data_IF_625670208969
#
_entry.id   IF_625670208969
#
_cell.length_a   1.000
_cell.length_b   1.000
_cell.length_c   1.000
_cell.angle_alpha   90.00
_cell.angle_beta   90.00
_cell.angle_gamma   90.00
#
_symmetry.space_group_name_H-M   'P 1'
#
loop_
_entity.id
_entity.type
_entity.pdbx_description
1 polymer ?
#
# COMPACT_ATOMS: atom_id res chain seq x y z
N UNK A 1 -23.98 9.37 10.59
CA UNK A 1 -24.48 7.73 9.72
C UNK A 1 -24.71 6.78 11.13
N UNK A 2 -25.76 6.16 11.64
CA UNK A 2 -25.96 4.93 12.53
C UNK A 2 -25.37 3.75 11.25
N UNK A 3 -24.27 2.80 12.26
CA UNK A 3 -23.98 1.59 11.69
C UNK A 3 -25.32 0.65 10.83
N UNK A 4 -25.61 0.48 9.81
CA UNK A 4 -26.14 -0.20 9.55
C UNK A 4 -26.40 -1.73 10.10
N UNK A 5 -26.77 -2.49 10.77
CA UNK A 5 -26.30 -3.48 11.44
C UNK A 5 -25.81 -5.04 10.41
N UNK A 6 -24.34 -4.68 11.01
CA UNK A 6 -23.53 -5.50 9.84
C UNK A 6 -23.97 -7.08 9.72
N UNK A 7 -24.20 -7.79 8.87
CA UNK A 7 -24.46 -9.08 8.63
C UNK A 7 -23.42 -9.95 9.02
N UNK A 8 -22.71 -9.61 10.23
CA UNK A 8 -21.38 -10.38 10.46
C UNK A 8 -20.91 -9.77 12.35
N UNK A 9 -20.81 -10.42 13.03
CA UNK A 9 -20.55 -10.34 14.43
C UNK A 9 -18.74 -9.84 14.56
N UNK A 10 -18.45 -9.65 14.96
CA UNK A 10 -17.04 -9.09 14.87
C UNK A 10 -15.89 -10.64 15.47
N UNK A 11 -15.13 -11.35 14.22
CA UNK A 11 -14.49 -12.36 14.25
C UNK A 11 -12.90 -11.75 14.82
N UNK A 12 -12.86 -10.17 14.84
CA UNK A 12 -11.35 -9.94 14.66
C UNK A 12 -11.16 -9.86 16.00
N UNK A 13 -10.02 -9.48 16.73
CA UNK A 13 -9.56 -9.53 17.82
C UNK A 13 -9.23 -7.93 17.95
N UNK A 14 -9.58 -7.02 19.12
CA UNK A 14 -9.57 -5.24 18.84
C UNK A 14 -7.80 -5.56 18.54
N UNK A 15 -7.50 -4.59 17.71
CA UNK A 15 -6.40 -3.66 17.34
C UNK A 15 -6.17 -2.80 18.49
N UNK A 16 -4.99 -2.41 18.64
CA UNK A 16 -4.58 -1.21 18.70
C UNK A 16 -5.25 0.33 17.97
N UNK A 17 -5.52 -0.26 16.66
CA UNK A 17 -6.39 1.35 16.43
C UNK A 17 -7.39 1.00 16.68
N UNK A 18 -8.25 0.13 17.42
CA UNK A 18 -9.87 0.16 17.59
C UNK A 18 -9.66 0.93 18.88
N UNK A 19 -8.32 0.32 19.91
CA UNK A 19 -8.45 1.38 20.65
C UNK A 19 -7.92 2.79 21.37
N UNK A 20 -7.16 3.69 20.03
CA UNK A 20 -7.65 4.44 20.15
C UNK A 20 -9.09 5.41 19.26
N UNK A 21 -9.40 4.70 18.78
CA UNK A 21 -11.10 4.74 18.09
C UNK A 21 -12.27 5.24 19.59
N UNK A 22 -12.01 3.73 20.65
CA UNK A 22 -13.06 3.63 21.37
C UNK A 22 -12.51 3.16 22.73
N UNK A 23 -11.22 3.49 23.50
CA UNK A 23 -11.00 3.18 24.47
C UNK A 23 -11.89 2.65 25.58
N UNK A 24 -11.45 1.38 25.99
CA UNK A 24 -12.28 0.77 27.07
C UNK A 24 -11.09 1.20 28.56
N UNK A 25 -11.25 2.17 28.86
CA UNK A 25 -10.64 2.49 30.23
C UNK A 25 -10.80 1.82 30.99
N UNK A 26 -9.82 1.49 31.92
CA UNK A 26 -10.46 0.58 32.86
C UNK A 26 -10.40 -1.06 32.81
N UNK A 27 -10.66 -1.02 31.87
CA UNK A 27 -10.57 -2.97 31.45
C UNK A 27 -9.24 -3.37 31.35
N UNK A 28 -9.40 -4.51 31.54
CA UNK A 28 -8.44 -5.69 31.37
C UNK A 28 -8.53 -6.34 30.52
N UNK A 29 -7.51 -6.22 29.11
CA UNK A 29 -7.07 -6.27 27.82
C UNK A 29 -6.03 -7.23 27.45
N UNK A 30 -5.97 -7.95 26.56
CA UNK A 30 -5.13 -8.44 25.88
C UNK A 30 -4.32 -8.17 24.42
N UNK A 31 -3.09 -7.35 24.55
CA UNK A 31 -2.78 -6.93 22.87
C UNK A 31 -1.77 -8.31 22.11
N UNK A 32 -1.31 -7.98 20.96
CA UNK A 32 -0.60 -8.55 20.60
C UNK A 32 0.27 -7.87 19.55
N UNK A 33 1.41 -7.58 19.52
CA UNK A 33 2.45 -6.96 18.47
C UNK A 33 3.74 -7.40 18.20
N UNK A 34 4.85 -6.49 17.45
CA UNK A 34 5.57 -6.15 17.97
C UNK A 34 6.47 -4.99 18.55
N UNK A 35 7.41 -5.29 19.21
CA UNK A 35 8.35 -4.19 20.14
C UNK A 35 8.79 -3.32 18.99
N UNK A 36 8.55 -2.35 19.17
CA UNK A 36 9.15 -0.87 18.28
C UNK A 36 10.18 -0.20 18.91
N UNK A 37 10.22 -0.24 20.58
CA UNK A 37 11.18 0.28 21.28
C UNK A 37 11.13 -0.01 22.65
N UNK A 38 12.07 -0.27 23.27
CA UNK A 38 12.39 -0.06 25.01
C UNK A 38 12.87 0.72 25.50
N UNK A 39 12.67 0.89 26.43
CA UNK A 39 13.41 2.13 27.36
C UNK A 39 13.16 1.72 29.01
N UNK A 40 14.28 1.41 30.04
CA UNK A 40 14.27 0.98 30.91
C UNK A 40 14.88 2.13 31.91
N UNK A 41 14.08 2.50 33.17
CA UNK A 41 14.35 2.48 34.58
C UNK A 41 14.15 1.84 35.20
N UNK A 42 14.85 2.79 36.68
CA UNK A 42 15.00 1.49 37.70
C UNK A 42 14.22 0.86 38.53
N UNK A 43 12.41 1.23 38.08
CA UNK A 43 11.45 0.70 38.59
C UNK A 43 10.08 -0.03 37.73
N UNK A 44 10.59 0.95 36.39
CA UNK A 44 9.97 0.40 35.22
C UNK A 44 10.35 0.35 33.94
N UNK A 45 9.78 -0.67 33.13
CA UNK A 45 10.07 -0.38 31.58
C UNK A 45 9.21 -0.01 31.11
N UNK A 46 9.17 0.91 29.85
CA UNK A 46 8.25 1.03 28.89
C UNK A 46 8.75 0.59 27.86
N UNK A 47 7.45 0.03 26.82
CA UNK A 47 7.49 -0.40 25.66
C UNK A 47 6.80 0.37 24.49
N UNK A 48 7.14 0.32 23.43
CA UNK A 48 6.16 0.58 22.57
C UNK A 48 5.42 -0.80 21.83
N UNK A 49 4.70 -0.77 21.65
CA UNK A 49 4.02 -2.46 21.36
C UNK A 49 3.21 -1.26 19.58
N UNK A 50 3.22 -2.28 18.87
CA UNK A 50 3.16 -2.11 17.23
C UNK A 50 2.44 -3.34 16.65
N UNK A 51 1.11 -3.26 16.20
CA UNK A 51 0.78 -4.27 15.50
C UNK A 51 0.29 -4.12 14.05
N UNK A 52 0.45 -2.86 13.89
CA UNK A 52 0.38 -2.47 11.75
C UNK A 52 -0.86 -1.72 11.58
N UNK A 53 -1.47 -1.83 12.73
CA UNK A 53 -3.32 -1.30 12.52
C UNK A 53 -3.58 0.50 12.68
N UNK A 54 -2.31 0.85 13.33
CA UNK A 54 -2.21 2.21 12.56
C UNK A 54 -0.97 2.83 13.01
N UNK A 55 -0.19 3.94 12.83
CA UNK A 55 0.78 4.47 12.75
C UNK A 55 1.39 4.75 14.06
N UNK A 56 0.74 4.74 14.94
CA UNK A 56 0.47 4.90 16.68
C UNK A 56 1.27 3.47 17.35
N UNK A 57 1.68 3.51 18.60
CA UNK A 57 2.21 2.70 19.28
C UNK A 57 1.47 2.83 20.63
N UNK A 58 1.01 1.52 21.11
CA UNK A 58 0.19 1.60 22.25
C UNK A 58 1.53 1.36 23.04
N UNK A 59 1.67 2.52 24.38
CA UNK A 59 2.59 2.97 25.26
C UNK A 59 2.15 1.62 26.64
N UNK A 60 3.00 0.79 26.25
CA UNK A 60 3.14 -0.67 28.05
C UNK A 60 4.15 -0.20 29.06
N UNK A 61 3.46 -0.22 29.97
CA UNK A 61 4.49 -0.07 30.79
C UNK A 61 4.34 -1.31 31.79
N UNK A 62 5.73 -1.93 32.10
CA UNK A 62 6.36 -3.26 32.59
C UNK A 62 6.21 -2.49 34.26
N UNK A 63 5.86 -3.09 35.09
CA UNK A 63 6.12 -2.82 36.54
C UNK A 63 7.05 -3.71 36.86
N UNK A 64 8.50 -3.64 37.55
CA UNK A 64 9.82 -4.38 38.02
C UNK A 64 9.34 -5.09 39.08
N UNK A 65 8.29 -5.05 39.91
CA UNK A 65 7.70 -5.69 41.27
C UNK A 65 6.81 -6.66 40.62
N UNK A 66 6.77 -6.72 39.11
CA UNK A 66 5.54 -7.81 38.86
C UNK A 66 6.22 -8.71 37.96
N UNK A 67 6.93 -7.71 36.88
CA UNK A 67 8.13 -8.73 35.80
C UNK A 67 9.20 -8.22 35.96
N UNK A 68 10.22 -9.38 36.34
CA UNK A 68 11.22 -9.13 36.60
C UNK A 68 12.03 -8.51 35.51
N UNK A 69 13.24 -6.97 36.08
CA UNK A 69 13.80 -6.10 34.82
C UNK A 69 14.44 -7.30 33.94
N UNK A 70 15.46 -8.31 34.37
CA UNK A 70 16.19 -9.20 33.88
C UNK A 70 15.64 -9.47 32.52
N UNK A 71 14.33 -10.37 32.85
CA UNK A 71 13.53 -10.82 32.10
C UNK A 71 13.26 -9.99 30.95
N UNK A 72 12.36 -9.00 31.14
CA UNK A 72 12.00 -7.73 30.26
C UNK A 72 13.38 -8.04 29.36
N UNK A 73 14.48 -7.26 29.90
CA UNK A 73 15.60 -7.37 28.83
C UNK A 73 15.95 -7.63 28.23
N UNK A 74 16.49 -9.19 28.44
CA UNK A 74 16.61 -10.38 27.72
C UNK A 74 15.31 -10.62 26.27
N UNK A 75 14.11 -10.26 26.32
CA UNK A 75 13.03 -10.86 25.70
C UNK A 75 12.91 -9.45 24.84
N UNK A 76 12.40 -8.27 25.14
CA UNK A 76 11.77 -7.50 24.80
C UNK A 76 12.42 -6.36 23.90
N UNK A 77 13.19 -7.12 23.14
CA UNK A 77 13.96 -6.48 22.29
C UNK A 77 13.14 -5.57 20.81
N UNK A 78 13.66 -5.10 19.86
CA UNK A 78 13.03 -4.13 19.18
C UNK A 78 12.86 -5.15 18.11
N UNK A 79 11.39 -5.86 17.43
CA UNK A 79 11.20 -6.82 16.49
C UNK A 79 10.60 -7.54 16.92
N UNK A 80 10.84 -8.42 18.49
CA UNK A 80 10.06 -9.20 18.97
C UNK A 80 8.69 -9.24 19.00
N UNK A 81 8.30 -10.49 18.58
CA UNK A 81 6.75 -10.49 18.64
C UNK A 81 6.04 -11.25 20.12
N UNK A 82 5.01 -10.32 20.52
CA UNK A 82 4.86 -10.65 21.69
C UNK A 82 2.95 -10.02 22.22
N UNK A 83 2.52 -11.21 22.97
CA UNK A 83 1.37 -10.81 23.61
C UNK A 83 1.62 -9.99 25.30
N UNK A 84 0.91 -9.12 25.23
CA UNK A 84 0.58 -8.51 26.67
C UNK A 84 -0.65 -8.53 27.48
N UNK A 85 -1.00 -8.61 28.14
CA UNK A 85 -1.84 -8.38 29.18
C UNK A 85 -1.75 -7.71 30.27
N UNK A 86 -2.74 -6.83 30.80
CA UNK A 86 -2.99 -5.85 31.40
C UNK A 86 -4.29 -4.68 31.47
N UNK A 87 -4.34 -4.08 32.23
CA UNK A 87 -4.95 -2.97 32.22
C UNK A 87 -4.66 -1.76 31.75
N UNK A 88 -5.80 -1.22 30.61
CA UNK A 88 -5.86 0.28 30.28
C UNK A 88 -6.31 1.22 30.74
N UNK A 89 -5.07 2.11 31.35
CA UNK A 89 -4.89 3.30 31.83
C UNK A 89 -4.90 4.57 31.20
N UNK A 90 -5.92 5.80 31.93
CA UNK A 90 -5.73 6.77 31.04
C UNK A 90 -4.37 7.63 31.30
N UNK A 91 -4.28 8.57 30.81
CA UNK A 91 -2.93 9.50 31.11
C UNK A 91 -3.38 10.74 30.60
N UNK A 92 -4.01 11.46 31.21
CA UNK A 92 -4.99 12.82 30.68
C UNK A 92 -3.99 13.77 30.52
N UNK A 93 -2.56 13.86 30.91
CA UNK A 93 -1.25 15.01 30.96
C UNK A 93 -0.08 14.58 29.94
N UNK A 94 -0.86 13.55 29.57
CA UNK A 94 0.58 12.77 28.56
C UNK A 94 0.46 12.93 27.08
N UNK A 95 1.02 12.54 26.42
CA UNK A 95 1.13 13.00 24.91
C UNK A 95 0.30 12.53 24.68
N UNK A 96 0.55 10.72 24.61
CA UNK A 96 -0.33 9.78 24.69
C UNK A 96 -1.57 9.57 25.94
N UNK A 97 -2.71 9.57 25.38
CA UNK A 97 -4.25 9.84 25.99
C UNK A 97 -3.99 8.44 26.77
N UNK A 98 -3.55 7.08 26.68
CA UNK A 98 -3.71 5.95 27.56
C UNK A 98 -2.07 5.57 27.40
N UNK A 99 -2.57 4.23 28.28
CA UNK A 99 -1.62 3.12 28.08
C UNK A 99 -1.68 1.99 28.73
N UNK A 100 -1.36 0.90 28.66
CA UNK A 100 -1.58 -0.67 28.91
C UNK A 100 -0.66 -0.88 30.55
N UNK A 101 -0.85 -0.61 31.52
CA UNK A 101 -0.60 -1.45 32.86
C UNK A 101 -0.32 -2.40 32.54
N UNK A 102 1.06 -3.00 32.45
CA UNK A 102 1.10 -5.01 31.85
C UNK A 102 1.24 -5.54 32.93
N UNK A 103 0.58 -6.69 33.20
CA UNK A 103 0.56 -8.12 34.64
C UNK A 103 0.98 -8.99 33.75
N UNK A 104 1.56 -8.90 32.93
CA UNK A 104 2.23 -10.38 32.54
C UNK A 104 2.48 -9.79 30.97
N UNK A 105 3.33 -10.86 30.63
CA UNK A 105 3.36 -11.01 28.97
C UNK A 105 3.81 -12.45 28.42
N UNK A 106 3.87 -12.67 26.83
CA UNK A 106 4.08 -13.91 26.37
C UNK A 106 4.79 -13.31 24.93
N UNK A 107 6.18 -14.55 25.55
CA UNK A 107 6.70 -13.65 24.30
C UNK A 107 6.95 -15.04 22.92
N UNK A 108 6.22 -14.59 21.45
CA UNK A 108 6.05 -15.29 20.71
C UNK A 108 7.20 -15.75 19.77
N UNK A 109 8.17 -14.60 19.65
CA UNK A 109 9.37 -14.72 18.73
C UNK A 109 10.26 -13.83 19.20
N UNK A 110 11.56 -13.88 19.71
CA UNK A 110 12.18 -13.07 20.31
C UNK A 110 12.77 -12.49 18.77
N UNK A 111 14.00 -11.27 19.11
CA UNK A 111 14.51 -10.84 18.08
C UNK A 111 15.76 -10.24 18.39
N UNK A 112 16.72 -11.11 18.16
CA UNK A 112 18.48 -10.81 18.21
C UNK A 112 18.93 -9.40 18.07
N UNK A 113 19.38 -8.46 19.04
CA UNK A 113 19.83 -7.39 18.86
C UNK A 113 20.92 -7.41 17.53
N UNK A 114 21.60 -8.57 17.65
CA UNK A 114 23.14 -8.96 16.65
C UNK A 114 22.62 -8.50 15.92
N UNK A 115 21.66 -9.57 15.14
CA UNK A 115 21.28 -9.80 13.82
C UNK A 115 19.71 -9.20 13.32
N UNK A 116 19.09 -8.25 13.78
CA UNK A 116 17.81 -7.61 13.48
C UNK A 116 17.86 -6.46 12.77
N UNK A 117 17.62 -6.71 11.18
CA UNK A 117 17.90 -5.75 10.39
C UNK A 117 17.37 -4.11 10.53
N UNK A 118 16.09 -3.87 11.52
CA UNK A 118 15.68 -2.85 11.68
C UNK A 118 16.29 -2.38 13.16
N UNK A 119 17.23 -2.39 12.86
CA UNK A 119 17.49 -1.52 14.52
C UNK A 119 17.24 -0.50 14.75
N UNK A 120 16.74 -0.07 16.51
CA UNK A 120 16.29 1.55 16.21
C UNK A 120 17.34 2.63 15.81
N UNK A 121 17.41 2.98 14.39
CA UNK A 121 18.26 4.01 13.90
C UNK A 121 17.59 4.25 12.94
N UNK A 122 18.17 5.45 11.99
CA UNK A 122 17.40 5.66 10.75
C UNK A 122 17.60 5.16 9.93
N UNK A 123 16.94 4.45 8.82
CA UNK A 123 18.01 3.29 7.80
C UNK A 123 17.85 4.39 6.78
N UNK A 124 18.40 4.31 5.74
CA UNK A 124 17.76 4.79 4.30
C UNK A 124 16.70 4.05 3.22
N UNK A 125 16.15 4.55 2.23
CA UNK A 125 15.24 3.85 1.50
C UNK A 125 16.11 3.16 0.70
N UNK A 126 17.13 3.02 0.48
CA UNK A 126 17.44 1.81 -0.51
C UNK A 126 18.31 0.78 0.29
N UNK A 127 18.67 1.08 1.44
CA UNK A 127 18.73 -0.43 2.42
C UNK A 127 17.01 -0.69 2.67
N UNK A 128 15.82 -0.06 2.97
CA UNK A 128 14.75 -0.86 2.82
C UNK A 128 14.13 -1.29 1.93
N UNK A 129 15.08 -1.37 0.63
CA UNK A 129 14.47 -1.85 -0.51
C UNK A 129 15.27 -3.45 -0.98
N UNK A 130 16.57 -3.76 0.08
CA UNK A 130 17.15 -4.76 0.21
C UNK A 130 16.35 -5.88 1.25
N UNK A 131 15.36 -5.41 2.56
CA UNK A 131 15.02 -5.61 3.20
C UNK A 131 13.52 -5.65 2.90
N UNK A 132 13.34 -5.45 1.57
CA UNK A 132 11.71 -5.46 1.80
C UNK A 132 10.42 -6.24 1.90
N UNK A 133 11.26 -7.56 2.84
CA UNK A 133 10.40 -8.35 3.10
C UNK A 133 9.74 -7.77 4.90
N UNK A 134 10.76 -7.06 5.39
CA UNK A 134 10.72 -6.22 6.69
C UNK A 134 10.61 -4.66 6.52
N UNK A 135 10.56 -4.27 5.69
CA UNK A 135 10.45 -2.90 5.69
C UNK A 135 8.86 -2.37 6.23
N UNK A 136 7.58 -3.24 5.42
CA UNK A 136 6.28 -3.00 6.25
C UNK A 136 6.67 -2.96 7.75
N UNK A 137 7.25 -3.40 8.58
CA UNK A 137 7.37 -3.16 10.14
C UNK A 137 7.99 -1.35 10.46
N UNK A 138 8.09 -0.20 9.25
CA UNK A 138 8.42 0.63 9.56
C UNK A 138 7.46 1.41 9.13
N UNK A 139 7.70 2.72 10.43
CA UNK A 139 6.00 3.37 10.06
C UNK A 139 6.24 4.33 8.82
N UNK A 140 7.27 4.51 7.79
CA UNK A 140 7.18 4.83 6.26
C UNK A 140 6.43 3.88 5.59
N UNK A 141 7.06 2.21 5.64
CA UNK A 141 6.15 1.44 4.30
C UNK A 141 4.79 1.53 5.26
N UNK A 142 4.82 0.99 6.09
CA UNK A 142 3.12 1.20 6.57
C UNK A 142 2.54 2.42 6.62
N UNK A 143 2.56 3.65 6.52
CA UNK A 143 2.00 4.83 5.91
C UNK A 143 2.04 4.60 4.29
N UNK A 144 2.66 4.01 3.85
CA UNK A 144 2.78 4.34 2.03
C UNK A 144 1.79 3.36 2.05
N UNK A 145 1.83 1.62 2.55
CA UNK A 145 0.86 0.81 2.14
C UNK A 145 -0.55 1.08 2.73
N UNK A 146 -0.63 1.17 3.92
CA UNK A 146 -2.03 1.99 4.29
C UNK A 146 -2.81 2.88 2.83
N UNK A 147 -1.89 4.07 2.57
CA UNK A 147 -2.76 4.87 1.70
C UNK A 147 -2.71 4.56 0.61
N UNK A 148 -1.78 3.29 0.14
CA UNK A 148 -2.38 2.38 -1.45
C UNK A 148 -3.71 1.82 -0.72
N UNK A 149 -3.53 1.17 0.15
CA UNK A 149 -4.94 0.13 0.28
C UNK A 149 -6.38 1.29 0.62
N UNK A 150 -6.38 2.10 1.11
CA UNK A 150 -7.05 3.00 0.98
C UNK A 150 -7.83 3.40 -0.47
N UNK A 151 -6.44 4.26 -1.23
CA UNK A 151 -7.07 4.64 -2.51
C UNK A 151 -7.16 3.25 -3.07
N UNK A 152 -6.87 2.34 -3.48
CA UNK A 152 -7.21 1.50 -4.13
C UNK A 152 -8.74 1.12 -4.05
N UNK A 153 -9.32 0.96 -2.54
CA UNK A 153 -10.41 1.41 -2.48
C UNK A 153 -11.61 2.34 -2.84
N UNK A 154 -10.60 3.07 -2.72
CA UNK A 154 -11.49 4.62 -3.52
C UNK A 154 -11.35 4.51 -4.87
N UNK A 155 -10.54 3.61 -5.30
CA UNK A 155 -10.77 3.70 -7.01
C UNK A 155 -12.17 3.18 -6.99
N UNK A 156 -12.26 1.75 -6.52
CA UNK A 156 -13.41 0.91 -6.60
C UNK A 156 -14.65 1.51 -6.41
N UNK A 157 -14.64 2.15 -5.40
CA UNK A 157 -15.78 2.99 -5.03
C UNK A 157 -16.54 3.76 -5.98
N UNK A 158 -15.24 4.79 -6.34
CA UNK A 158 -15.55 5.60 -7.18
C UNK A 158 -16.29 5.26 -8.73
N UNK A 159 -15.69 4.24 -9.66
CA UNK A 159 -16.71 3.90 -10.42
C UNK A 159 -17.49 2.90 -10.15
N UNK A 160 -17.49 2.02 -8.75
CA UNK A 160 -18.88 1.54 -9.02
C UNK A 160 -19.98 2.34 -8.10
N UNK A 161 -19.66 3.49 -7.86
CA UNK A 161 -20.75 4.37 -7.10
C UNK A 161 -21.78 5.12 -8.68
N UNK A 162 -20.38 5.17 -10.09
CA UNK A 162 -21.05 5.65 -11.34
C UNK A 162 -21.74 4.37 -11.82
N UNK A 163 -21.56 3.64 -11.42
CA UNK A 163 -22.17 2.56 -12.29
C UNK A 163 -21.07 1.92 -13.58
N UNK A 164 -19.84 2.06 -13.38
CA UNK A 164 -19.04 1.48 -14.06
C UNK A 164 -18.72 -0.05 -13.52
N UNK A 165 -18.44 -1.03 -14.44
CA UNK A 165 -18.45 -2.65 -14.46
C UNK A 165 -16.89 -3.04 -13.94
N UNK A 166 -16.49 -3.24 -13.47
CA UNK A 166 -14.82 -4.21 -12.81
C UNK A 166 -14.75 -5.49 -13.84
N UNK A 167 -13.83 -5.54 -14.59
CA UNK A 167 -13.64 -5.90 -15.52
C UNK A 167 -12.05 -7.09 -15.48
N UNK A 168 -12.05 -8.26 -15.30
CA UNK A 168 -10.41 -8.32 -15.36
C UNK A 168 -10.25 -8.60 -16.82
N UNK A 169 -9.50 -8.22 -17.67
CA UNK A 169 -8.43 -8.10 -18.59
C UNK A 169 -7.40 -9.38 -19.23
N UNK A 170 -6.95 -10.26 -19.92
CA UNK A 170 -6.28 -11.04 -20.11
C UNK A 170 -4.91 -10.77 -19.34
N UNK A 171 -4.04 -11.21 -18.82
CA UNK A 171 -2.66 -11.00 -19.03
C UNK A 171 -2.06 -11.20 -20.00
N UNK A 172 -1.73 -12.83 -19.83
CA UNK A 172 -1.16 -13.22 -21.12
C UNK A 172 -1.63 -12.82 -22.77
N UNK A 173 -1.30 -12.64 -23.83
CA UNK A 173 -1.76 -11.97 -24.64
C UNK A 173 -0.64 -12.19 -26.20
N UNK A 174 -1.37 -12.50 -27.45
CA UNK A 174 -0.45 -12.45 -28.46
C UNK A 174 -0.23 -11.18 -28.83
N UNK A 175 -0.95 -10.31 -28.40
CA UNK A 175 -0.54 -8.80 -28.67
C UNK A 175 -0.16 -7.82 -28.58
N UNK A 176 0.76 -6.63 -28.81
CA UNK A 176 1.44 -5.89 -28.41
C UNK A 176 0.27 -4.53 -28.67
N UNK A 177 -0.65 -3.66 -27.17
CA UNK A 177 -1.49 -3.46 -27.16
C UNK A 177 -0.72 -1.90 -27.66
N UNK A 178 0.58 -1.14 -26.97
CA UNK A 178 1.32 0.00 -27.50
C UNK A 178 2.19 -0.21 -28.96
N UNK A 179 2.03 -1.00 -29.23
CA UNK A 179 2.76 -1.02 -30.54
C UNK A 179 3.91 -0.83 -30.25
N UNK A 180 5.01 -0.26 -29.91
CA UNK A 180 6.27 -0.22 -29.96
C UNK A 180 7.09 -0.04 -28.46
N UNK A 181 6.60 -1.40 -27.34
CA UNK A 181 7.47 -1.74 -26.39
C UNK A 181 8.03 -2.61 -26.57
N UNK A 182 9.32 -3.14 -25.50
CA UNK A 182 9.40 -4.68 -25.59
C UNK A 182 8.37 -4.97 -24.73
N UNK A 183 8.42 -6.58 -24.52
CA UNK A 183 7.21 -7.14 -24.42
C UNK A 183 8.02 -8.29 -23.26
N UNK A 184 7.68 -8.71 -22.45
CA UNK A 184 8.24 -10.00 -21.75
C UNK A 184 7.45 -11.36 -22.61
N UNK A 185 8.05 -12.36 -22.88
CA UNK A 185 7.99 -13.24 -23.67
C UNK A 185 7.55 -14.26 -22.48
N UNK A 186 6.27 -15.23 -22.39
CA UNK A 186 6.06 -15.83 -22.21
C UNK A 186 5.90 -17.31 -22.07
N UNK A 187 6.99 -18.43 -21.99
CA UNK A 187 6.92 -19.37 -22.76
C UNK A 187 6.76 -20.72 -21.69
N UNK A 188 6.47 -21.94 -22.13
CA UNK A 188 6.50 -23.14 -21.89
C UNK A 188 7.92 -24.16 -22.47
N UNK A 189 8.28 -23.54 -23.62
CA UNK A 189 9.37 -24.36 -24.09
C UNK A 189 10.52 -24.23 -23.48
N UNK A 190 11.32 -25.68 -23.64
CA UNK A 190 12.75 -26.04 -23.03
C UNK A 190 13.77 -24.88 -23.35
N UNK A 191 14.01 -23.88 -22.44
CA UNK A 191 15.30 -23.14 -22.92
C UNK A 191 16.46 -23.86 -23.47
N UNK A 192 16.82 -24.81 -22.82
CA UNK A 192 18.03 -25.39 -23.13
C UNK A 192 17.82 -26.27 -24.71
N UNK A 193 16.59 -26.68 -25.20
CA UNK A 193 16.27 -27.23 -26.56
C UNK A 193 14.88 -26.89 -26.89
N UNK A 194 15.21 -25.69 -27.08
CA UNK A 194 13.74 -25.08 -27.59
C UNK A 194 13.40 -25.45 -29.22
N UNK A 195 12.27 -25.74 -29.48
CA UNK A 195 11.88 -26.75 -30.74
C UNK A 195 11.79 -25.92 -31.84
N UNK A 196 12.88 -26.23 -33.20
CA UNK A 196 12.92 -25.22 -34.30
C UNK A 196 12.18 -25.96 -35.59
N UNK A 197 11.90 -25.28 -36.22
CA UNK A 197 11.31 -25.33 -37.67
C UNK A 197 12.49 -25.21 -38.54
N UNK A 198 12.02 -26.17 -39.42
CA UNK A 198 12.93 -26.22 -40.77
C UNK A 198 13.85 -24.90 -41.30
N UNK A 199 13.38 -24.28 -41.17
CA UNK A 199 13.98 -22.80 -41.17
C UNK A 199 14.88 -21.99 -40.34
N UNK A 200 14.79 -22.70 -39.00
CA UNK A 200 15.81 -22.49 -38.15
C UNK A 200 14.52 -21.83 -36.91
N UNK A 201 13.51 -20.84 -37.49
CA UNK A 201 12.69 -20.50 -36.32
C UNK A 201 12.33 -21.33 -35.30
N UNK A 202 11.88 -20.54 -34.33
CA UNK A 202 11.21 -20.79 -33.01
C UNK A 202 9.98 -21.79 -33.41
N UNK A 203 9.69 -22.93 -32.80
CA UNK A 203 8.59 -23.78 -33.48
C UNK A 203 7.38 -23.36 -32.30
N UNK A 204 6.88 -22.53 -32.54
CA UNK A 204 5.68 -21.48 -30.97
C UNK A 204 4.65 -22.20 -31.32
N UNK A 205 4.45 -23.37 -32.48
CA UNK A 205 3.08 -24.29 -32.39
C UNK A 205 3.09 -25.24 -31.40
N UNK A 206 4.32 -25.76 -31.21
CA UNK A 206 4.90 -26.49 -29.89
C UNK A 206 4.62 -25.78 -28.45
N UNK A 207 4.76 -24.77 -28.35
CA UNK A 207 4.44 -24.25 -27.06
C UNK A 207 2.99 -23.89 -26.52
N UNK A 208 2.80 -23.39 -25.34
CA UNK A 208 1.78 -23.69 -24.59
C UNK A 208 0.18 -23.41 -25.51
N UNK A 209 0.49 -22.02 -25.81
CA UNK A 209 -0.88 -21.42 -26.39
C UNK A 209 -0.83 -21.97 -28.10
N UNK A 210 0.10 -22.31 -29.15
CA UNK A 210 0.44 -22.76 -30.20
C UNK A 210 0.64 -21.26 -31.10
N UNK A 211 1.19 -20.47 -30.20
CA UNK A 211 1.88 -19.09 -30.80
C UNK A 211 2.55 -18.18 -29.82
N UNK A 212 3.61 -17.44 -30.15
CA UNK A 212 4.13 -16.69 -28.70
C UNK A 212 3.16 -15.80 -28.34
N UNK A 213 3.15 -16.21 -26.73
CA UNK A 213 2.75 -15.25 -25.76
C UNK A 213 3.69 -13.98 -25.08
N UNK A 214 2.59 -13.36 -24.46
CA UNK A 214 3.68 -12.03 -23.53
C UNK A 214 2.55 -12.12 -22.38
N UNK A 215 3.42 -11.16 -21.55
CA UNK A 215 2.84 -10.29 -20.65
C UNK A 215 1.96 -9.05 -21.11
N UNK A 216 0.82 -8.41 -20.79
CA UNK A 216 0.65 -7.77 -21.37
C UNK A 216 1.07 -6.14 -20.71
N UNK A 217 0.99 -5.23 -21.99
CA UNK A 217 1.36 -3.86 -21.66
C UNK A 217 0.27 -2.88 -21.11
N UNK A 218 -0.91 -3.17 -21.83
CA UNK A 218 -2.34 -3.05 -21.29
C UNK A 218 -3.56 -3.27 -21.31
N UNK A 219 -4.92 -3.38 -20.53
CA UNK A 219 -5.77 -3.91 -21.48
C UNK A 219 -7.00 -3.05 -21.93
N UNK A 220 -6.64 -2.44 -22.28
CA UNK A 220 -7.52 -1.47 -23.27
C UNK A 220 -8.15 -1.90 -24.19
N UNK A 221 -7.46 -2.49 -25.39
CA UNK A 221 -8.42 -3.40 -26.24
C UNK A 221 -9.38 -4.17 -26.20
N UNK A 222 -8.76 -5.21 -24.54
CA UNK A 222 -10.20 -5.83 -24.07
C UNK A 222 -11.14 -5.04 -23.80
N UNK A 223 -10.89 -4.45 -23.26
CA UNK A 223 -11.60 -2.95 -22.28
C UNK A 223 -12.66 -2.63 -23.47
N UNK A 224 -11.87 -2.54 -24.70
CA UNK A 224 -12.89 -1.09 -26.15
C UNK A 224 -13.99 -2.32 -26.21
N UNK A 225 -13.63 -3.43 -26.26
CA UNK A 225 -14.64 -4.39 -26.62
C UNK A 225 -15.69 -4.80 -25.46
N UNK A 226 -15.58 -4.46 -24.41
CA UNK A 226 -16.28 -5.32 -22.87
C UNK A 226 -17.25 -3.82 -23.50
N UNK A 227 -16.53 -2.18 -22.96
CA UNK A 227 -17.05 -1.31 -23.19
C UNK A 227 -18.75 -1.31 -24.06
N UNK A 228 -18.33 -1.37 -24.99
CA UNK A 228 -19.48 -1.69 -25.97
C UNK A 228 -20.74 -2.67 -25.61
N UNK A 229 -20.13 -3.62 -24.75
CA UNK A 229 -21.53 -4.30 -24.43
C UNK A 229 -21.85 -3.98 -22.67
N UNK A 230 -21.52 -3.80 -21.76
CA UNK A 230 -21.66 -2.96 -20.86
C UNK A 230 -21.39 -1.59 -20.87
N UNK A 231 -21.39 -0.63 -21.32
CA UNK A 231 -21.20 0.62 -21.57
C UNK A 231 -20.23 1.23 -21.12
N UNK A 232 -19.80 0.95 -19.45
CA UNK A 232 -18.68 1.46 -18.98
C UNK A 232 -17.98 0.66 -18.19
N UNK A 233 -17.17 0.36 -18.65
CA UNK A 233 -15.81 -0.50 -17.68
C UNK A 233 -14.72 -0.31 -17.27
N UNK A 234 -14.13 -0.91 -16.25
CA UNK A 234 -12.62 -0.19 -15.86
C UNK A 234 -11.75 -1.39 -15.95
N UNK A 235 -10.50 -1.83 -16.10
CA UNK A 235 -9.93 -2.39 -15.44
C UNK A 235 -9.09 -1.95 -13.73
N UNK A 236 -8.34 -2.88 -13.29
CA UNK A 236 -7.60 -3.17 -12.10
C UNK A 236 -6.53 -3.96 -12.01
N UNK A 237 -5.50 -3.80 -12.76
CA UNK A 237 -4.80 -4.90 -13.01
C UNK A 237 -3.34 -4.85 -13.38
N UNK A 238 -2.11 -5.89 -12.91
CA UNK A 238 -0.86 -5.86 -13.17
C UNK A 238 -0.68 -5.40 -14.70
N UNK A 239 0.12 -4.66 -15.09
CA UNK A 239 0.95 -4.19 -16.44
C UNK A 239 2.39 -4.16 -16.57
N UNK A 240 3.06 -5.11 -17.43
CA UNK A 240 4.26 -5.12 -17.58
C UNK A 240 5.07 -4.46 -18.85
N UNK A 241 6.41 -3.87 -18.58
CA UNK A 241 7.19 -3.52 -19.64
C UNK A 241 8.84 -3.89 -19.19
N UNK A 242 9.17 -4.31 -20.53
CA UNK A 242 10.69 -4.89 -20.87
C UNK A 242 11.80 -3.68 -21.01
N UNK A 243 11.44 -2.72 -21.27
CA UNK A 243 12.60 -1.40 -21.44
C UNK A 243 13.54 -1.88 -20.29
N UNK A 244 14.78 -1.86 -20.54
CA UNK A 244 15.59 -1.70 -19.91
C UNK A 244 15.97 -0.07 -19.32
N UNK A 245 14.83 0.60 -18.33
CA UNK A 245 15.22 1.80 -17.74
C UNK A 245 15.19 1.81 -16.58
N UNK A 246 16.52 2.43 -16.01
CA UNK A 246 16.48 2.20 -14.60
C UNK A 246 16.85 3.46 -14.25
N UNK A 247 15.13 4.07 -14.18
CA UNK A 247 15.36 5.22 -13.41
C UNK A 247 14.48 5.30 -11.91
N UNK A 248 14.13 6.10 -10.90
CA UNK A 248 13.47 5.78 -9.89
C UNK A 248 11.91 5.90 -10.15
N UNK A 249 11.63 5.96 -10.99
CA UNK A 249 10.36 6.54 -11.53
C UNK A 249 9.87 5.09 -12.85
N UNK A 250 10.24 4.81 -12.99
CA UNK A 250 10.09 3.57 -13.93
C UNK A 250 10.20 1.64 -12.93
N UNK A 251 9.20 1.00 -13.37
CA UNK A 251 9.05 -0.65 -12.94
C UNK A 251 8.64 -1.22 -14.30
N UNK A 252 9.29 -2.69 -14.07
CA UNK A 252 9.06 -3.72 -15.20
C UNK A 252 7.56 -4.16 -14.83
N UNK A 253 7.09 -4.02 -13.64
CA UNK A 253 5.39 -4.95 -13.14
C UNK A 253 4.95 -3.35 -12.47
N UNK A 254 4.31 -3.03 -13.00
CA UNK A 254 2.99 -1.70 -12.44
C UNK A 254 1.41 -2.45 -12.29
N UNK A 255 0.47 -1.30 -11.61
CA UNK A 255 -0.56 -1.37 -11.70
C UNK A 255 -1.37 -0.43 -12.61
N UNK A 256 -1.91 -0.80 -13.41
CA UNK A 256 -2.92 0.40 -14.09
C UNK A 256 -4.22 -0.10 -13.74
N UNK A 257 -4.77 1.17 -14.09
CA UNK A 257 -6.46 1.51 -13.97
C UNK A 257 -6.80 2.12 -15.19
N UNK A 258 -7.69 1.52 -15.59
CA UNK A 258 -8.28 1.81 -17.16
C UNK A 258 -9.82 1.93 -17.21
N UNK A 259 -10.31 2.90 -17.34
CA UNK A 259 -11.57 3.17 -17.78
C UNK A 259 -12.03 3.31 -19.38
N UNK A 260 -12.68 2.56 -19.94
CA UNK A 260 -13.48 2.33 -21.02
C UNK A 260 -14.75 2.92 -21.06
N UNK A 261 -15.52 3.76 -21.84
CA UNK A 261 -16.73 4.19 -21.69
C UNK A 261 -17.15 4.44 -23.04
N UNK A 262 -18.35 3.56 -23.60
CA UNK A 262 -18.94 4.13 -24.61
C UNK A 262 -19.57 5.51 -24.73
N UNK A 263 -19.41 5.95 -26.13
CA UNK A 263 -19.98 7.40 -26.81
C UNK A 263 -19.73 8.27 -25.52
N UNK A 264 -18.18 8.36 -25.49
CA UNK A 264 -17.67 9.51 -24.83
C UNK A 264 -16.45 10.41 -25.96
N UNK A 265 -16.16 11.59 -25.84
CA UNK A 265 -15.14 12.15 -26.79
C UNK A 265 -14.37 12.65 -25.71
N UNK A 266 -13.09 12.97 -26.40
CA UNK A 266 -11.56 13.44 -25.89
C UNK A 266 -12.11 14.56 -24.57
N UNK A 267 -13.29 15.17 -24.29
CA UNK A 267 -13.62 16.00 -23.71
C UNK A 267 -14.26 15.66 -22.88
N UNK A 268 -15.30 14.92 -22.16
CA UNK A 268 -15.78 13.90 -21.75
C UNK A 268 -14.75 13.16 -20.84
N UNK A 269 -13.80 12.24 -21.66
CA UNK A 269 -12.50 11.61 -20.61
C UNK A 269 -11.92 12.26 -19.78
N UNK A 270 -11.64 13.55 -20.99
CA UNK A 270 -10.60 14.83 -19.68
C UNK A 270 -11.44 15.13 -18.22
N UNK A 271 -12.69 15.35 -18.50
CA UNK A 271 -13.70 15.66 -17.27
C UNK A 271 -13.73 14.64 -16.62
N UNK A 272 -13.81 13.30 -16.82
CA UNK A 272 -13.79 12.01 -15.67
C UNK A 272 -12.23 11.99 -15.30
N UNK A 273 -11.50 12.17 -15.98
CA UNK A 273 -10.02 12.11 -15.40
C UNK A 273 -9.39 13.32 -14.06
N UNK A 274 -10.23 14.26 -14.14
CA UNK A 274 -10.10 15.41 -13.65
C UNK A 274 -10.88 15.15 -12.64
N UNK A 275 -12.31 14.74 -12.15
CA UNK A 275 -13.04 14.51 -11.44
C UNK A 275 -12.59 13.05 -10.41
N UNK A 276 -12.32 11.99 -11.10
CA UNK A 276 -11.50 10.91 -10.61
C UNK A 276 -10.01 11.09 -10.03
N UNK A 277 -9.09 11.56 -10.09
CA UNK A 277 -7.98 12.30 -9.57
C UNK A 277 -8.74 13.03 -8.45
N UNK A 278 -9.16 14.30 -8.50
CA UNK A 278 -9.60 15.46 -7.44
C UNK A 278 -10.95 14.29 -6.29
N UNK A 279 -11.26 13.00 -6.66
CA UNK A 279 -12.40 12.68 -5.96
C UNK A 279 -11.10 11.59 -5.35
N UNK A 280 -10.01 10.81 -5.57
CA UNK A 280 -9.29 10.49 -4.66
C UNK A 280 -8.17 11.00 -3.90
N UNK A 281 -7.40 12.34 -4.56
CA UNK A 281 -7.25 13.14 -3.23
C UNK A 281 -7.90 13.06 -2.15
N UNK A 282 -9.56 13.79 -2.24
CA UNK A 282 -10.50 14.12 -1.53
C UNK A 282 -10.39 12.91 -0.25
N UNK A 283 -10.31 11.69 -1.10
CA UNK A 283 -10.68 10.49 -0.25
C UNK A 283 -9.52 10.16 0.70
N UNK A 284 -7.97 10.49 0.51
CA UNK A 284 -6.96 10.35 0.82
C UNK A 284 -6.63 11.52 2.23
N UNK A 285 -6.74 12.81 1.61
CA UNK A 285 -7.07 14.02 2.67
C UNK A 285 -8.15 13.69 3.76
N UNK A 286 -9.03 12.97 3.61
CA UNK A 286 -10.16 12.28 4.59
C UNK A 286 -9.59 11.38 5.58
N UNK A 287 -9.48 10.31 4.58
CA UNK A 287 -9.71 9.11 5.58
C UNK A 287 -8.02 8.46 5.89
N UNK A 288 -7.05 8.93 5.31
CA UNK A 288 -5.54 9.10 5.60
C UNK A 288 -4.95 10.24 5.82
N UNK A 289 -5.15 11.19 6.80
CA UNK A 289 -4.36 12.33 6.85
C UNK A 289 -3.09 12.01 8.23
N UNK A 290 -3.66 11.12 8.80
CA UNK A 290 -2.36 11.30 9.64
C UNK A 290 -0.84 10.71 8.63
N UNK A 291 -0.97 9.39 7.87
CA UNK A 291 -0.21 8.73 7.06
C UNK A 291 0.33 10.05 6.11
N UNK A 292 -0.74 10.96 5.61
CA UNK A 292 -0.01 11.97 4.57
C UNK A 292 0.66 13.20 5.57
N UNK A 293 0.50 13.10 6.45
CA UNK A 293 1.09 14.24 7.66
C UNK A 293 2.16 13.61 8.11
N UNK A 294 2.29 13.17 8.43
CA UNK A 294 3.96 11.85 8.61
C UNK A 294 4.80 11.86 7.39
N UNK A 295 4.20 11.44 5.87
CA UNK A 295 5.84 11.42 5.12
C UNK A 295 5.19 13.40 4.67
N UNK A 296 4.34 14.29 4.64
CA UNK A 296 4.82 15.64 4.66
C UNK A 296 6.33 16.02 5.38
N UNK A 297 5.69 15.71 6.95
CA UNK A 297 6.77 15.95 7.68
C UNK A 297 8.16 15.13 7.31
N UNK A 298 7.96 14.23 7.14
CA UNK A 298 9.36 13.18 6.87
C UNK A 298 10.05 13.74 5.35
N UNK A 299 9.63 13.47 4.25
CA UNK A 299 9.90 13.32 2.87
C UNK A 299 9.37 14.47 2.06
N UNK A 300 8.16 15.10 2.18
CA UNK A 300 7.79 16.29 1.16
C UNK A 300 7.18 16.97 2.16
N UNK A 301 7.75 18.40 2.55
CA UNK A 301 7.21 19.37 3.03
C UNK A 301 6.07 19.95 2.74
N UNK A 302 5.67 20.30 1.41
CA UNK A 302 4.52 20.78 0.71
C UNK A 302 3.52 19.75 -0.04
N UNK A 303 3.75 18.47 0.52
CA UNK A 303 2.78 17.54 -0.03
C UNK A 303 1.53 18.02 0.30
N UNK A 304 0.94 17.65 1.83
CA UNK A 304 -0.40 18.47 1.74
C UNK A 304 -0.99 20.12 1.41
N UNK A 305 0.10 20.68 1.05
CA UNK A 305 -0.17 22.07 0.29
C UNK A 305 -0.35 21.54 -0.87
N UNK A 306 -0.08 21.04 -1.86
CA UNK A 306 -0.09 20.82 -3.06
C UNK A 306 -1.16 19.72 -3.48
N UNK A 307 -1.67 18.86 -2.16
CA UNK A 307 -2.92 18.05 -2.53
C UNK A 307 -3.66 18.93 -2.31
N UNK A 308 -4.37 19.67 -1.07
CA UNK A 308 -5.28 20.88 -0.80
C UNK A 308 -5.28 21.37 -2.53
N UNK A 309 -4.18 22.30 -2.67
CA UNK A 309 -4.19 23.04 -3.81
C UNK A 309 -4.78 22.18 -5.28
N UNK A 310 -4.26 21.30 -5.26
CA UNK A 310 -5.24 20.02 -6.80
C UNK A 310 -6.11 19.80 -6.67
N UNK A 311 -6.89 19.63 -5.98
CA UNK A 311 -8.09 19.07 -5.60
C UNK A 311 -9.22 20.35 -5.92
N UNK A 312 -8.57 21.17 -5.39
CA UNK A 312 -9.49 23.01 -5.75
C UNK A 312 -9.40 23.39 -6.89
N UNK A 313 -7.97 23.12 -7.64
CA UNK A 313 -7.53 23.48 -8.88
C UNK A 313 -8.38 23.33 -10.28
N UNK A 314 -8.83 24.35 -11.37
CA UNK A 314 -9.61 23.52 -12.44
C UNK A 314 -7.79 23.07 -13.34
N UNK A 315 -8.06 21.92 -13.84
CA UNK A 315 -6.83 21.56 -14.87
C UNK A 315 -7.15 22.43 -16.07
N UNK A 316 -5.68 23.08 -15.99
CA UNK A 316 -5.80 23.55 -17.59
C UNK A 316 -5.25 22.80 -18.71
N UNK A 317 -6.42 22.60 -19.63
CA UNK A 317 -6.37 21.88 -20.92
C UNK A 317 -5.79 22.52 -21.81
N UNK A 318 -4.59 22.24 -22.61
CA UNK A 318 -3.57 23.10 -23.61
C UNK A 318 -3.30 21.81 -24.68
N UNK A 319 -3.53 22.43 -25.68
CA UNK A 319 -2.99 21.38 -26.59
C UNK A 319 -1.40 21.34 -26.77
N UNK A 320 -1.05 20.37 -27.47
CA UNK A 320 0.17 19.97 -27.57
C UNK A 320 1.14 21.27 -28.09
N UNK A 321 0.34 22.06 -29.11
CA UNK A 321 1.12 22.91 -30.01
C UNK A 321 1.33 23.87 -29.10
N UNK A 322 0.30 24.24 -28.18
CA UNK A 322 0.60 25.27 -26.85
C UNK A 322 1.49 25.25 -26.36
N UNK A 323 1.70 23.89 -25.37
CA UNK A 323 2.36 23.32 -25.12
C UNK A 323 4.11 23.51 -25.25
N UNK A 324 4.57 23.42 -26.39
CA UNK A 324 5.40 23.80 -27.25
C UNK A 324 5.96 25.13 -27.59
N UNK A 325 4.95 26.06 -27.37
CA UNK A 325 5.40 27.17 -27.51
C UNK A 325 5.31 27.94 -26.59
N UNK A 326 4.93 27.33 -25.50
CA UNK A 326 5.03 27.98 -24.08
C UNK A 326 6.85 27.38 -23.32
N UNK A 327 7.52 25.91 -23.71
CA UNK A 327 8.39 25.46 -23.40
C UNK A 327 9.67 26.57 -24.42
N UNK A 328 9.60 26.35 -25.61
CA UNK A 328 10.36 27.43 -26.65
C UNK A 328 10.39 28.60 -25.79
N UNK A 329 9.75 29.14 -25.40
CA UNK A 329 9.59 30.74 -25.04
C UNK A 329 10.59 30.99 -23.37
N UNK A 330 10.57 29.45 -22.47
CA UNK A 330 11.11 29.45 -21.55
C UNK A 330 12.38 29.40 -21.51
#
# INVERSE_FOLDING_TARGET
MAKAPGLYAPVLRDSIADLYRDPPIGQRLTVEGWIRTRRTTRAVSFAELQDGSTLRALQVVLPHDKIPRDQIEADLHTGAGVQVWGQLVETPDRPQPFELAAEGYRLYGPADPASYPLQKKQHSLEFLREIAYLRPRTRTFQAVFRLRSGVSFAIHQYFQERGFVYVHTPILTPSDCEGAGQLFQVTTLPLGAVPRRADGTVAFEEDFFGRPAYLTVSGQLEGEMLAMGLGRIYTFGPTFRAEPSHTPRHLAEFWMIEPEMAFYDLERTMDLAEDFLKYLIRYALRNHYEELAFLTERYEPNLLAELESTKESAFLRLSYTEAIEILTRS
#
